data_IF_018128456041
#
_entry.id   IF_018128456041
#
_cell.length_a   1.000
_cell.length_b   1.000
_cell.length_c   1.000
_cell.angle_alpha   90.00
_cell.angle_beta   90.00
_cell.angle_gamma   90.00
#
_symmetry.space_group_name_H-M   'P 1'
#
loop_
_entity.id
_entity.type
_entity.pdbx_description
1 polymer ?
#
# COMPACT_ATOMS: atom_id res chain seq x y z
N UNK A 1 -9.53 -4.60 -13.25
CA UNK A 1 -8.25 -4.92 -12.62
C UNK A 1 -7.38 -4.81 -11.40
N UNK A 2 -7.39 -5.55 -10.69
CA UNK A 2 -6.19 -5.65 -9.48
C UNK A 2 -4.94 -5.56 -9.75
N UNK A 3 -4.20 -4.99 -9.23
CA UNK A 3 -2.30 -5.21 -9.47
C UNK A 3 -2.34 -5.01 -8.14
N UNK A 4 -1.27 -5.80 -7.84
CA UNK A 4 0.08 -5.91 -6.77
C UNK A 4 1.55 -5.25 -7.48
N UNK A 5 1.69 -4.13 -6.64
CA UNK A 5 3.08 -3.47 -7.11
C UNK A 5 3.87 -3.88 -6.37
N UNK A 6 4.71 -3.97 -6.12
CA UNK A 6 6.05 -4.52 -5.66
C UNK A 6 7.20 -4.12 -5.82
N UNK A 7 8.28 -3.90 -5.17
CA UNK A 7 9.69 -3.55 -5.06
C UNK A 7 9.82 -2.17 -3.93
N UNK A 8 11.24 -2.40 -3.83
CA UNK A 8 12.02 -1.77 -2.84
C UNK A 8 11.81 -0.14 -3.27
N UNK A 9 11.79 0.57 -1.78
CA UNK A 9 11.69 2.23 -2.12
C UNK A 9 13.08 2.74 -2.73
N UNK A 10 12.89 3.75 -3.77
CA UNK A 10 13.90 4.33 -4.71
C UNK A 10 13.47 3.03 -6.26
N UNK A 11 12.66 2.03 -6.08
CA UNK A 11 12.91 1.56 -7.49
C UNK A 11 12.15 2.23 -8.78
N UNK A 12 11.60 3.21 -8.03
CA UNK A 12 10.53 3.60 -9.33
C UNK A 12 9.17 3.37 -8.94
N UNK A 13 8.74 3.29 -8.28
CA UNK A 13 7.30 2.19 -7.98
C UNK A 13 6.24 3.29 -8.04
N UNK A 14 6.58 4.84 -7.37
CA UNK A 14 5.40 5.27 -7.09
C UNK A 14 5.53 5.94 -8.59
N UNK A 15 6.64 6.47 -9.19
CA UNK A 15 6.16 6.89 -10.92
C UNK A 15 5.39 5.49 -11.65
N UNK A 16 5.53 4.46 -11.75
CA UNK A 16 5.27 3.52 -12.34
C UNK A 16 3.77 3.28 -12.12
N UNK A 17 3.28 3.20 -10.22
CA UNK A 17 1.77 3.57 -9.80
C UNK A 17 1.37 4.44 -10.40
N UNK A 18 2.05 5.90 -10.78
CA UNK A 18 1.55 6.72 -10.99
C UNK A 18 0.96 6.96 -12.77
N UNK A 19 1.75 6.48 -12.99
CA UNK A 19 1.09 5.98 -14.84
C UNK A 19 0.03 5.22 -15.25
N UNK A 20 0.21 4.15 -14.41
CA UNK A 20 -1.12 3.06 -14.65
C UNK A 20 -1.78 3.65 -14.31
N UNK A 21 -2.32 4.07 -12.99
CA UNK A 21 -3.61 4.94 -12.45
C UNK A 21 -3.96 5.84 -13.22
N UNK A 22 -3.48 6.85 -14.15
CA UNK A 22 -3.73 7.43 -14.84
C UNK A 22 -4.21 6.81 -16.04
N UNK A 23 -3.62 5.72 -16.46
CA UNK A 23 -3.86 4.80 -18.05
C UNK A 23 -4.82 4.21 -17.65
N UNK A 24 -5.35 3.33 -16.64
CA UNK A 24 -6.20 2.47 -16.03
C UNK A 24 -7.45 3.18 -15.27
N UNK A 25 -7.20 3.99 -15.23
CA UNK A 25 -8.47 4.60 -13.82
C UNK A 25 -8.64 4.31 -13.16
N UNK A 26 -7.78 3.86 -12.77
CA UNK A 26 -8.30 2.97 -11.01
C UNK A 26 -7.22 3.66 -10.11
N UNK A 27 -7.41 3.26 -8.55
CA UNK A 27 -7.01 4.59 -7.83
C UNK A 27 -5.39 3.80 -7.16
N UNK A 28 -4.55 4.30 -6.32
CA UNK A 28 -3.08 4.17 -6.28
C UNK A 28 -3.50 3.84 -5.01
N UNK A 29 -3.58 2.54 -3.82
CA UNK A 29 -3.39 2.30 -2.73
C UNK A 29 -2.14 2.01 -2.17
N UNK A 30 -1.62 3.00 -1.58
CA UNK A 30 -0.40 2.29 -0.43
C UNK A 30 -0.70 2.23 0.91
N UNK A 31 -0.31 0.80 1.37
CA UNK A 31 -0.28 0.77 3.01
C UNK A 31 -0.13 2.22 3.81
N UNK A 32 1.02 3.10 3.71
CA UNK A 32 1.30 4.10 4.44
C UNK A 32 0.58 5.25 4.64
N UNK A 33 -0.67 5.62 3.26
CA UNK A 33 -0.96 6.52 2.84
C UNK A 33 -2.46 6.18 3.87
N UNK A 34 -2.82 5.16 3.68
CA UNK A 34 -3.82 4.54 4.17
C UNK A 34 -3.95 4.64 5.52
N UNK A 35 -2.77 4.46 6.41
CA UNK A 35 -2.46 4.08 7.70
C UNK A 35 -2.65 5.45 8.12
N UNK A 36 -2.26 6.88 7.19
CA UNK A 36 -2.03 8.29 7.14
C UNK A 36 -3.76 8.42 7.50
N UNK A 37 -4.42 8.23 6.44
CA UNK A 37 -5.40 8.57 6.67
C UNK A 37 -6.72 8.08 8.08
N UNK A 38 -6.63 6.76 8.05
CA UNK A 38 -6.65 6.21 8.83
C UNK A 38 -7.00 6.77 10.19
N UNK A 39 -5.22 7.32 10.57
CA UNK A 39 -4.95 8.30 11.93
C UNK A 39 -5.91 10.05 11.83
N UNK A 40 -6.28 10.27 10.66
CA UNK A 40 -6.98 11.16 10.55
C UNK A 40 -8.67 11.13 10.77
N UNK A 41 -9.13 10.32 10.47
CA UNK A 41 -10.54 9.62 11.00
C UNK A 41 -10.78 9.62 11.62
N UNK A 42 -12.02 10.38 12.26
CA UNK A 42 -12.46 10.38 13.91
C UNK A 42 -13.61 8.95 13.51
N UNK A 43 -12.88 7.82 13.57
CA UNK A 43 -13.61 6.77 13.54
C UNK A 43 -12.92 5.46 14.82
N UNK A 44 -13.61 4.45 15.03
CA UNK A 44 -12.94 3.41 16.04
C UNK A 44 -12.21 2.99 15.59
N UNK A 45 -11.77 2.66 14.00
CA UNK A 45 -10.28 1.80 13.67
C UNK A 45 -9.44 2.78 13.35
N UNK A 46 -9.99 4.10 13.04
CA UNK A 46 -8.59 5.46 12.97
C UNK A 46 -7.73 5.55 14.61
N UNK A 47 -8.69 5.62 15.55
CA UNK A 47 -8.81 5.55 17.04
C UNK A 47 -7.66 4.65 17.53
N UNK A 48 -7.46 3.03 16.83
CA UNK A 48 -7.04 2.33 17.19
C UNK A 48 -5.59 2.49 16.62
N UNK A 49 -5.63 2.52 15.47
CA UNK A 49 -3.98 2.84 15.07
C UNK A 49 -3.93 3.90 14.95
N UNK A 50 -4.19 5.08 15.80
CA UNK A 50 -3.54 6.23 16.49
C UNK A 50 -3.06 5.72 18.07
N UNK A 51 -3.36 4.97 18.25
CA UNK A 51 -3.19 4.95 19.97
C UNK A 51 -1.93 4.00 19.72
N UNK A 52 -2.04 3.15 18.48
CA UNK A 52 -0.97 1.75 18.32
C UNK A 52 0.46 2.67 18.10
N UNK A 53 0.09 3.71 16.97
CA UNK A 53 1.57 4.16 16.78
C UNK A 53 2.32 5.26 17.50
N UNK A 54 1.26 6.14 18.52
CA UNK A 54 1.24 6.83 19.71
C UNK A 54 2.35 6.30 20.38
N UNK A 55 1.94 4.73 21.14
CA UNK A 55 2.61 3.82 21.83
C UNK A 55 4.18 3.47 21.23
N UNK A 56 4.04 3.23 19.76
CA UNK A 56 5.37 3.32 19.26
C UNK A 56 5.30 2.12 18.74
N UNK A 57 4.05 1.48 18.99
CA UNK A 57 3.97 -0.05 18.30
C UNK A 57 3.72 -0.12 17.20
N UNK A 58 4.32 -1.33 16.69
CA UNK A 58 3.96 -1.81 14.83
C UNK A 58 2.14 -2.22 15.02
N UNK A 59 1.66 -1.82 13.90
CA UNK A 59 0.40 -1.64 13.41
C UNK A 59 0.55 -3.42 12.84
N UNK A 60 -0.95 -4.12 13.50
CA UNK A 60 -0.90 -5.95 13.26
C UNK A 60 -0.93 -6.05 12.05
N UNK A 61 -0.60 -6.87 11.28
CA UNK A 61 -1.18 -7.57 10.30
C UNK A 61 -2.92 -7.28 10.22
N UNK A 62 -3.83 -7.85 11.25
CA UNK A 62 -4.84 -8.12 11.00
C UNK A 62 -5.43 -6.76 10.97
N UNK A 63 -4.88 -5.85 11.89
CA UNK A 63 -5.43 -4.13 11.72
C UNK A 63 -4.59 -3.61 10.19
N UNK A 64 -4.14 -3.97 9.29
CA UNK A 64 -3.96 -3.59 8.11
C UNK A 64 -4.80 -3.90 7.62
N UNK A 65 -4.97 -5.25 7.57
CA UNK A 65 -6.44 -6.11 6.66
C UNK A 65 -7.33 -5.53 6.92
N UNK A 66 -7.97 -5.14 8.02
CA UNK A 66 -9.09 -4.49 7.92
C UNK A 66 -9.15 -2.99 7.40
N UNK A 67 -8.03 -2.25 7.42
CA UNK A 67 -8.01 -0.80 6.69
C UNK A 67 -8.12 -1.42 5.20
N UNK A 68 -6.91 -2.19 4.57
CA UNK A 68 -7.40 -2.61 3.69
C UNK A 68 -8.87 -2.77 3.04
N UNK A 69 -9.27 -3.70 3.65
CA UNK A 69 -10.76 -4.39 3.08
C UNK A 69 -11.76 -3.23 3.58
N UNK A 70 -11.66 -1.88 4.24
CA UNK A 70 -12.54 -0.59 4.44
C UNK A 70 -12.48 0.22 3.08
N UNK A 71 -10.69 0.39 2.50
CA UNK A 71 -10.55 1.21 1.69
C UNK A 71 -10.73 0.53 0.08
N UNK A 72 -10.69 -0.95 0.16
CA UNK A 72 -11.28 -1.93 -1.01
C UNK A 72 -12.62 -1.65 -1.88
N UNK A 73 -13.48 -1.79 -0.67
CA UNK A 73 -14.95 -1.23 -0.33
C UNK A 73 -15.78 0.14 -1.07
N UNK A 74 -14.43 0.73 -1.35
CA UNK A 74 -15.31 2.05 -1.45
C UNK A 74 -15.78 2.08 -2.96
N UNK A 75 -16.24 3.40 -3.70
CA UNK A 75 -17.44 3.32 -4.41
C UNK A 75 -15.84 3.50 -6.32
N UNK A 76 -14.27 3.91 -5.89
CA UNK A 76 -13.81 4.23 -6.32
C UNK A 76 -13.13 3.21 -6.82
N UNK A 77 -13.12 1.97 -6.23
CA UNK A 77 -12.21 0.94 -6.61
C UNK A 77 -13.12 -0.28 -6.88
N UNK A 78 -14.09 -0.05 -7.42
CA UNK A 78 -15.03 -0.72 -8.60
C UNK A 78 -14.76 -1.46 -9.38
N UNK A 79 -14.29 -0.32 -10.42
CA UNK A 79 -13.01 -0.93 -11.63
C UNK A 79 -11.51 -1.43 -11.30
N UNK A 80 -11.08 -1.88 -10.26
CA UNK A 80 -9.48 -2.26 -10.13
C UNK A 80 -9.33 -1.23 -8.50
N UNK A 81 -8.02 -1.15 -8.85
CA UNK A 81 -7.05 -0.74 -7.80
C UNK A 81 -5.79 -1.26 -8.11
N UNK A 82 -4.85 -0.63 -7.68
CA UNK A 82 -3.28 -1.05 -7.26
C UNK A 82 -2.71 -0.41 -6.03
N UNK A 83 -2.89 -1.90 -5.40
CA UNK A 83 -2.19 -2.34 -4.12
C UNK A 83 -0.50 -1.88 -3.70
N UNK A 84 0.09 -1.12 -3.22
CA UNK A 84 1.38 -0.97 -3.10
C UNK A 84 1.42 -1.19 -1.44
N UNK A 85 2.76 -1.90 -1.56
CA UNK A 85 3.38 -1.79 0.08
C UNK A 85 2.51 -3.00 1.14
N UNK A 86 1.72 -4.18 -0.24
CA UNK A 86 1.13 -5.02 0.85
C UNK A 86 0.62 -5.86 -0.25
N UNK A 87 1.02 -7.52 -0.32
CA UNK A 87 1.31 -7.90 1.57
C UNK A 87 2.89 -8.06 1.39
N UNK A 88 3.30 -8.30 2.17
CA UNK A 88 5.09 -8.16 2.51
C UNK A 88 5.00 -9.49 2.38
N UNK A 89 4.10 -10.67 2.86
CA UNK A 89 4.64 -11.98 3.18
C UNK A 89 3.70 -12.48 3.14
N UNK A 90 3.53 -14.22 3.33
CA UNK A 90 3.07 -15.36 2.59
C UNK A 90 1.87 -15.08 3.74
N UNK A 91 1.53 -15.10 4.52
CA UNK A 91 0.31 -14.69 5.42
C UNK A 91 -0.49 -13.67 5.22
N UNK A 92 0.02 -12.57 4.85
CA UNK A 92 -1.08 -11.05 4.01
C UNK A 92 -1.20 -11.74 2.91
N UNK A 93 -0.47 -12.39 2.23
CA UNK A 93 -0.95 -12.62 0.56
C UNK A 93 -1.69 -13.68 0.72
N UNK A 94 -1.93 -14.43 1.57
CA UNK A 94 -3.43 -15.58 2.14
C UNK A 94 -4.19 -15.32 2.53
N UNK A 95 -4.22 -13.97 3.25
CA UNK A 95 -5.16 -13.55 3.91
C UNK A 95 -6.03 -12.82 3.05
N UNK A 96 -4.92 -11.90 1.76
CA UNK A 96 -5.41 -10.76 0.73
C UNK A 96 -6.27 -11.82 -0.27
N UNK A 97 -5.98 -12.90 -0.85
CA UNK A 97 -6.36 -14.19 -1.69
C UNK A 97 -7.82 -14.38 -1.19
N UNK A 98 -7.69 -14.52 0.29
CA UNK A 98 -9.51 -14.90 1.28
C UNK A 98 -9.77 -13.63 0.79
N UNK A 99 -9.94 -12.96 1.12
CA UNK A 99 -10.58 -11.41 1.03
C UNK A 99 -11.31 -11.54 -0.48
N UNK A 100 -10.73 -11.40 -1.26
CA UNK A 100 -10.89 -10.95 -3.00
C UNK A 100 -11.75 -12.09 -3.10
N UNK A 101 -11.51 -13.19 -2.71
CA UNK A 101 -12.25 -14.21 -3.10
C UNK A 101 -13.68 -14.40 -2.57
N UNK A 102 -14.00 -13.44 -1.15
CA UNK A 102 -15.52 -13.60 -1.11
C UNK A 102 -16.12 -12.24 -1.50
N UNK A 103 -15.29 -11.50 -2.12
CA UNK A 103 -15.86 -10.49 -3.04
C UNK A 103 -16.07 -10.70 -4.66
N UNK A 104 -15.61 -12.01 -4.79
CA UNK A 104 -15.62 -12.67 -6.06
C UNK A 104 -14.30 -12.04 -6.90
N UNK A 105 -13.44 -11.26 -6.32
CA UNK A 105 -12.54 -10.70 -7.11
C UNK A 105 -11.09 -11.43 -7.29
N UNK A 106 -10.27 -11.28 -7.89
CA UNK A 106 -9.02 -11.80 -8.25
C UNK A 106 -8.03 -10.99 -8.57
N UNK A 107 -6.41 -11.57 -8.27
CA UNK A 107 -5.40 -10.20 -8.48
C UNK A 107 -5.20 -10.51 -9.96
N UNK A 108 -5.20 -9.56 -10.79
CA UNK A 108 -4.94 -9.70 -12.10
C UNK A 108 -3.19 -9.83 -12.50
N UNK A 109 -2.44 -9.24 -12.10
CA UNK A 109 -1.50 -8.69 -12.52
C UNK A 109 -0.79 -8.26 -11.23
N UNK A 110 0.76 -8.97 -10.69
CA UNK A 110 1.74 -8.37 -9.69
C UNK A 110 2.67 -8.24 -10.34
N UNK A 111 3.20 -6.92 -10.46
CA UNK A 111 4.44 -5.84 -10.91
C UNK A 111 5.52 -5.79 -9.77
N UNK A 112 6.92 -6.42 -10.19
CA UNK A 112 8.32 -6.63 -9.50
C UNK A 112 8.94 -5.72 -9.74
N UNK A 113 9.07 -4.11 -9.70
CA UNK A 113 10.60 -3.95 -9.84
C UNK A 113 11.38 -4.35 -9.23
N UNK A 114 12.28 -4.37 -9.79
CA UNK A 114 13.75 -5.12 -9.90
C UNK A 114 15.20 -3.94 -10.29
N UNK A 115 15.59 -3.73 -9.53
CA UNK A 115 16.73 -2.47 -9.67
C UNK A 115 18.02 -2.71 -9.42
N UNK A 116 19.00 -2.66 -9.99
CA UNK A 116 20.35 -2.13 -9.21
C UNK A 116 20.44 -1.65 -8.14
N UNK A 117 21.22 -2.54 -7.09
CA UNK A 117 21.60 -2.06 -6.16
C UNK A 117 21.88 -0.26 -5.79
N UNK A 118 23.22 -0.01 -6.54
CA UNK A 118 23.52 1.44 -7.05
C UNK A 118 23.11 2.20 -6.93
N UNK A 119 21.92 1.95 -7.99
CA UNK A 119 21.02 2.81 -8.57
C UNK A 119 19.97 3.01 -7.22
N UNK A 120 19.38 1.96 -6.73
CA UNK A 120 18.58 1.76 -5.90
C UNK A 120 19.08 2.88 -4.47
N UNK A 121 19.80 2.54 -4.35
CA UNK A 121 21.02 3.32 -2.95
C UNK A 121 21.06 4.46 -3.29
N UNK A 122 21.29 5.09 -4.59
CA UNK A 122 21.17 6.47 -5.00
C UNK A 122 20.07 7.38 -4.83
N UNK A 123 18.74 6.62 -5.29
CA UNK A 123 17.80 7.14 -5.52
C UNK A 123 17.01 7.06 -3.92
N UNK A 124 17.46 6.60 -3.21
CA UNK A 124 16.98 6.53 -1.88
C UNK A 124 17.98 7.61 -1.15
N UNK A 125 18.80 7.67 -1.51
CA UNK A 125 19.53 8.88 -0.51
C UNK A 125 18.98 10.53 -1.56
N UNK A 126 18.82 10.59 -2.57
CA UNK A 126 18.01 11.57 -3.07
C UNK A 126 16.81 11.79 -2.72
N UNK A 127 15.52 11.04 -2.24
CA UNK A 127 14.55 10.80 -2.02
C UNK A 127 14.28 11.36 -0.41
N UNK A 128 15.16 10.74 0.68
CA UNK A 128 15.64 11.22 1.82
C UNK A 128 15.98 12.65 2.05
N UNK A 129 17.05 13.51 1.53
CA UNK A 129 17.32 14.56 1.35
C UNK A 129 15.93 15.73 0.43
N UNK A 130 14.80 15.04 -0.21
CA UNK A 130 14.19 15.89 -0.42
C UNK A 130 12.64 15.79 0.62
N UNK A 131 12.70 14.21 1.12
CA UNK A 131 11.03 14.38 1.52
C UNK A 131 11.45 12.47 2.63
N UNK A 132 12.04 12.94 3.60
CA UNK A 132 12.51 12.16 4.42
C UNK A 132 11.27 11.70 5.63
N UNK A 133 9.39 12.40 5.33
CA UNK A 133 8.85 11.83 6.30
C UNK A 133 8.19 10.82 4.65
N UNK A 134 8.27 10.78 3.68
CA UNK A 134 7.55 9.96 3.09
C UNK A 134 8.27 8.10 2.76
N UNK A 135 9.62 8.85 2.78
CA UNK A 135 10.31 7.42 3.38
C UNK A 135 9.86 6.69 4.55
N UNK A 136 9.76 7.31 5.15
CA UNK A 136 9.51 6.61 6.68
C UNK A 136 7.84 5.79 6.86
N UNK A 137 7.00 6.51 5.94
CA UNK A 137 5.66 5.89 5.56
C UNK A 137 5.59 4.77 4.99
N UNK A 138 6.20 4.21 3.97
CA UNK A 138 7.00 3.69 2.93
C UNK A 138 7.65 2.18 3.52
#
# INVERSE_FOLDING_TARGET
>A
MIIILLGPPGSGKGTQAKFIKNKLLIPHLSTGDMLRKAVQQNTVLGKKVKDIMANGELVSDQLVLEIIVDRISQNDCANGFILDGYPRNITQAESLDLILRDINRSIDKILFLDVDFDVLESRIETRSSENIDEIRAD
#
